data_IF_552078513191
#
_entry.id   IF_552078513191
#
_cell.length_a   1.000
_cell.length_b   1.000
_cell.length_c   1.000
_cell.angle_alpha   90.00
_cell.angle_beta   90.00
_cell.angle_gamma   90.00
#
_symmetry.space_group_name_H-M   'P 1'
#
loop_
_entity.id
_entity.type
_entity.pdbx_description
1 polymer ?
#
# COMPACT_ATOMS: atom_id res chain seq x y z
N UNK A 1 16.19 -48.28 23.83
CA UNK A 1 15.91 -47.35 22.64
C UNK A 1 15.29 -46.84 22.63
N UNK A 2 15.83 -45.69 22.39
CA UNK A 2 15.52 -43.88 22.32
C UNK A 2 14.83 -43.93 20.88
N UNK A 3 13.66 -43.48 21.15
CA UNK A 3 13.02 -42.94 19.79
C UNK A 3 13.47 -41.15 19.46
N UNK A 4 14.26 -41.20 19.03
CA UNK A 4 14.44 -39.38 19.05
C UNK A 4 13.10 -38.63 17.68
N UNK A 5 12.35 -38.21 18.85
CA UNK A 5 11.30 -37.27 18.10
C UNK A 5 11.96 -36.31 17.76
N UNK A 6 12.71 -36.36 16.71
CA UNK A 6 12.62 -35.11 15.96
C UNK A 6 11.61 -34.40 15.32
N UNK A 7 11.07 -33.36 16.42
CA UNK A 7 9.76 -32.57 16.11
C UNK A 7 9.46 -31.46 15.14
N UNK A 8 9.94 -32.32 13.83
CA UNK A 8 9.53 -30.76 12.28
C UNK A 8 8.16 -30.68 12.67
N UNK A 9 8.07 -28.98 12.83
CA UNK A 9 7.21 -28.18 12.52
C UNK A 9 6.82 -28.71 11.28
N UNK A 10 5.31 -28.62 10.96
CA UNK A 10 5.28 -29.13 9.59
C UNK A 10 5.60 -27.73 8.61
N UNK A 11 5.34 -27.60 7.28
CA UNK A 11 5.45 -26.80 6.40
C UNK A 11 4.83 -25.55 6.01
N UNK A 12 5.27 -24.27 6.60
CA UNK A 12 4.09 -23.21 6.23
C UNK A 12 3.05 -22.96 5.27
N UNK A 13 3.54 -23.63 4.39
CA UNK A 13 2.88 -23.74 2.83
C UNK A 13 1.90 -25.20 3.21
N UNK A 14 1.98 -25.91 3.83
CA UNK A 14 0.51 -26.98 3.86
C UNK A 14 -0.52 -26.08 4.30
N UNK A 15 -0.18 -24.90 5.48
CA UNK A 15 -1.72 -24.30 5.45
C UNK A 15 -2.76 -23.74 4.52
N UNK A 16 -3.78 -23.40 5.00
CA UNK A 16 -4.56 -22.24 4.22
C UNK A 16 -4.52 -21.24 4.58
N UNK A 17 -4.34 -20.48 3.82
CA UNK A 17 -4.08 -18.50 4.44
C UNK A 17 -6.00 -18.11 4.77
N UNK A 18 -6.81 -18.76 4.76
CA UNK A 18 -7.87 -18.37 5.61
C UNK A 18 -7.96 -17.76 6.68
N UNK A 19 -6.98 -17.24 7.81
CA UNK A 19 -6.76 -16.66 8.65
C UNK A 19 -6.14 -15.35 8.16
N UNK A 20 -4.94 -15.19 7.38
CA UNK A 20 -4.63 -13.94 6.71
C UNK A 20 -6.19 -13.64 6.12
N UNK A 21 -6.73 -14.06 5.07
CA UNK A 21 -7.97 -13.65 5.01
C UNK A 21 -9.19 -12.90 5.64
N UNK A 22 -8.97 -13.18 6.93
CA UNK A 22 -10.39 -13.54 7.67
C UNK A 22 -9.12 -11.72 8.67
N UNK A 23 -8.35 -11.61 8.96
CA UNK A 23 -7.63 -10.22 8.99
C UNK A 23 -7.69 -9.22 8.41
N UNK A 24 -6.95 -9.72 7.25
CA UNK A 24 -6.92 -8.28 5.93
C UNK A 24 -8.67 -7.81 5.97
N UNK A 25 -9.87 -8.72 5.87
CA UNK A 25 -10.99 -8.10 5.75
C UNK A 25 -11.38 -7.29 6.87
N UNK A 26 -10.89 -7.67 7.91
CA UNK A 26 -11.48 -6.92 9.24
C UNK A 26 -10.45 -5.49 9.12
N UNK A 27 -8.91 -5.38 8.45
CA UNK A 27 -7.89 -4.20 8.51
C UNK A 27 -8.84 -3.44 7.61
N UNK A 28 -9.32 -3.99 6.43
CA UNK A 28 -10.05 -3.23 5.39
C UNK A 28 -11.34 -2.32 6.14
N UNK A 29 -11.67 -2.48 6.68
CA UNK A 29 -12.83 -2.13 7.79
C UNK A 29 -12.39 -1.10 8.60
N UNK A 30 -10.99 -1.75 9.36
CA UNK A 30 -10.46 -0.82 10.01
C UNK A 30 -10.61 0.75 9.42
N UNK A 31 -9.53 0.24 8.19
CA UNK A 31 -9.01 1.73 7.68
C UNK A 31 -9.96 2.23 7.70
N UNK A 32 -11.58 1.84 6.92
CA UNK A 32 -12.21 2.54 6.48
C UNK A 32 -13.49 3.37 7.42
N UNK A 33 -13.22 3.01 8.54
CA UNK A 33 -13.97 3.28 10.25
C UNK A 33 -13.29 4.11 11.13
N UNK A 34 -11.51 3.99 10.83
CA UNK A 34 -10.68 4.73 11.88
C UNK A 34 -10.80 6.18 10.97
N UNK A 35 -10.91 6.92 12.13
CA UNK A 35 -10.86 8.38 11.55
C UNK A 35 -8.89 8.64 11.09
N UNK A 36 -8.53 9.04 9.89
CA UNK A 36 -7.21 9.55 9.35
C UNK A 36 -7.34 10.63 8.59
N UNK A 37 -6.44 11.55 9.04
CA UNK A 37 -6.81 12.38 7.85
C UNK A 37 -5.76 12.77 6.68
N UNK A 38 -4.88 11.20 6.62
CA UNK A 38 -4.48 10.36 5.10
C UNK A 38 -3.80 9.35 5.03
N UNK A 39 -3.74 8.78 4.24
CA UNK A 39 -3.69 7.22 3.42
C UNK A 39 -2.35 6.77 4.14
N UNK A 40 -1.39 7.90 4.91
CA UNK A 40 -0.05 7.32 5.18
C UNK A 40 -0.04 6.70 6.39
N UNK A 41 -0.87 6.44 7.69
CA UNK A 41 -0.83 5.85 8.85
C UNK A 41 -1.50 4.49 8.27
N UNK A 42 -2.45 4.12 7.25
CA UNK A 42 -3.02 2.91 6.59
C UNK A 42 -1.63 2.43 5.76
N UNK A 43 -1.16 3.13 4.95
CA UNK A 43 -0.04 2.47 4.07
C UNK A 43 1.09 1.54 5.61
N UNK A 44 1.01 2.80 6.41
CA UNK A 44 2.47 1.64 7.26
C UNK A 44 1.67 0.44 8.18
N UNK A 45 0.52 0.41 8.25
CA UNK A 45 -0.53 -0.39 8.95
C UNK A 45 -0.01 -1.60 8.09
N UNK A 46 -0.36 -1.34 6.38
CA UNK A 46 -0.11 -2.44 5.37
C UNK A 46 1.20 -3.17 5.51
N UNK A 47 2.00 -2.09 5.49
CA UNK A 47 3.17 -3.03 5.23
C UNK A 47 3.62 -3.77 6.63
N UNK A 48 3.38 -2.53 7.89
CA UNK A 48 4.22 -3.50 9.12
C UNK A 48 3.42 -4.97 9.69
N UNK A 49 2.01 -4.98 9.39
CA UNK A 49 1.41 -5.92 9.63
C UNK A 49 1.84 -7.26 8.48
N UNK A 50 1.81 -6.74 6.99
CA UNK A 50 2.47 -7.93 6.46
C UNK A 50 3.61 -8.45 6.75
N UNK A 51 5.07 -7.27 7.36
CA UNK A 51 5.60 -8.19 7.29
C UNK A 51 5.83 -8.76 9.02
N UNK A 52 5.15 -8.46 10.13
CA UNK A 52 4.93 -9.07 11.10
C UNK A 52 4.10 -10.63 10.83
N UNK A 53 2.88 -10.37 9.67
CA UNK A 53 2.35 -11.87 9.24
C UNK A 53 3.79 -12.93 8.62
N UNK A 54 4.21 -11.83 8.03
CA UNK A 54 5.82 -13.02 7.48
C UNK A 54 6.41 -13.73 8.35
N UNK A 55 7.26 -12.72 9.07
CA UNK A 55 7.95 -13.71 9.96
C UNK A 55 7.47 -14.16 10.76
N UNK A 56 6.14 -13.68 12.09
CA UNK A 56 5.79 -14.82 12.99
C UNK A 56 5.52 -16.21 12.07
N UNK A 57 5.51 -16.94 10.65
CA UNK A 57 5.83 -18.02 10.07
C UNK A 57 6.91 -18.35 9.32
N UNK A 58 7.84 -17.08 9.66
CA UNK A 58 9.53 -17.76 8.32
C UNK A 58 10.26 -18.76 8.88
N UNK A 59 10.44 -19.03 10.28
CA UNK A 59 10.94 -20.83 10.58
C UNK A 59 10.38 -21.59 9.75
N UNK A 60 8.68 -21.57 9.62
CA UNK A 60 8.41 -22.69 8.86
C UNK A 60 8.41 -22.31 7.21
N UNK A 61 8.63 -21.82 7.03
CA UNK A 61 8.91 -21.21 5.15
C UNK A 61 10.44 -22.33 4.57
N UNK A 62 10.15 -23.26 3.80
CA UNK A 62 10.54 -23.85 3.14
C UNK A 62 12.23 -22.85 3.11
N UNK A 63 13.33 -23.70 2.92
CA UNK A 63 14.84 -22.70 2.64
C UNK A 63 14.54 -22.56 1.26
N UNK A 64 14.64 -23.54 0.32
CA UNK A 64 14.27 -23.50 -1.31
C UNK A 64 13.04 -23.19 -1.59
N UNK A 65 11.90 -22.09 -0.72
CA UNK A 65 11.27 -21.80 -0.92
C UNK A 65 11.22 -20.53 -2.00
N UNK A 66 11.06 -20.53 -3.48
CA UNK A 66 10.75 -18.88 -4.08
C UNK A 66 10.13 -17.32 -3.23
N UNK A 67 9.65 -18.10 -2.29
CA UNK A 67 8.78 -16.75 -1.18
C UNK A 67 9.21 -16.54 -0.36
N UNK A 68 10.51 -16.57 -0.27
CA UNK A 68 11.24 -16.28 0.91
C UNK A 68 12.20 -15.45 0.54
N UNK A 69 12.31 -14.34 1.34
CA UNK A 69 13.64 -13.38 1.27
C UNK A 69 14.16 -13.02 2.60
N UNK A 70 15.26 -12.90 2.37
CA UNK A 70 16.22 -12.51 4.22
C UNK A 70 15.43 -11.14 5.17
N UNK A 71 14.99 -11.16 6.26
CA UNK A 71 14.33 -10.55 6.74
C UNK A 71 16.19 -9.02 7.28
N UNK A 72 16.66 -10.16 7.29
CA UNK A 72 17.93 -8.90 7.55
C UNK A 72 18.28 -8.16 6.65
N UNK A 73 17.90 -7.71 5.16
CA UNK A 73 18.13 -7.36 4.17
C UNK A 73 16.98 -5.94 4.21
N UNK A 74 16.20 -6.18 5.53
CA UNK A 74 15.31 -4.76 5.61
C UNK A 74 15.87 -4.02 6.71
N UNK A 75 15.78 -2.89 6.52
CA UNK A 75 16.85 -1.16 6.89
C UNK A 75 16.17 -1.42 8.63
N UNK A 76 17.76 -1.92 9.37
CA UNK A 76 18.11 -1.81 10.76
C UNK A 76 17.37 -2.82 11.36
N UNK A 77 16.73 -3.85 10.58
CA UNK A 77 15.63 -5.00 11.10
C UNK A 77 16.27 -5.36 12.41
N UNK A 78 14.96 -5.77 13.07
CA UNK A 78 15.51 -5.78 14.73
C UNK A 78 16.04 -7.84 14.81
N UNK A 79 16.99 -8.16 15.86
CA UNK A 79 16.82 -9.44 15.68
C UNK A 79 15.36 -9.91 16.46
N UNK A 80 15.14 -11.14 16.17
CA UNK A 80 13.67 -11.97 16.12
C UNK A 80 14.06 -12.97 17.06
N UNK A 81 12.95 -13.20 17.87
CA UNK A 81 12.89 -14.49 18.53
C UNK A 81 13.40 -15.26 18.02
N UNK A 82 13.74 -16.78 18.38
CA UNK A 82 14.02 -18.04 17.72
C UNK A 82 13.43 -18.66 18.24
N UNK A 83 12.96 -19.23 17.28
CA UNK A 83 12.39 -21.04 17.69
C UNK A 83 13.14 -22.29 18.56
N UNK A 84 12.59 -22.65 19.37
CA UNK A 84 12.93 -23.56 20.53
C UNK A 84 12.62 -25.28 19.55
N UNK A 85 14.41 -25.62 19.02
CA UNK A 85 13.89 -26.86 18.15
C UNK A 85 13.27 -28.34 19.01
N UNK A 86 12.97 -27.80 20.24
CA UNK A 86 12.55 -29.05 21.06
C UNK A 86 11.12 -29.14 21.29
N UNK A 87 10.35 -27.80 20.11
CA UNK A 87 9.19 -27.28 20.51
C UNK A 87 8.29 -27.82 19.11
N UNK A 88 7.11 -28.33 19.05
CA UNK A 88 6.33 -28.12 17.91
C UNK A 88 5.44 -26.58 17.36
N UNK A 89 5.75 -26.26 16.70
CA UNK A 89 5.18 -24.85 16.59
C UNK A 89 3.61 -25.14 15.20
N UNK A 90 2.68 -24.22 15.75
CA UNK A 90 1.52 -24.36 14.51
C UNK A 90 1.24 -23.32 14.23
N UNK A 91 1.90 -23.09 12.60
CA UNK A 91 2.14 -21.09 11.99
C UNK A 91 0.67 -20.60 11.86
N UNK A 92 -0.39 -21.29 11.79
CA UNK A 92 -1.75 -20.39 12.30
C UNK A 92 -1.84 -19.74 13.16
N UNK A 93 -1.50 -20.56 14.25
CA UNK A 93 -1.78 -19.89 15.54
C UNK A 93 -0.80 -18.82 16.10
N UNK A 94 0.75 -18.91 15.56
CA UNK A 94 1.56 -18.04 15.35
C UNK A 94 0.89 -16.58 14.46
N UNK A 95 0.87 -16.68 13.59
CA UNK A 95 -0.16 -15.94 12.37
C UNK A 95 -1.26 -14.88 12.96
N UNK A 96 -2.14 -15.84 13.66
CA UNK A 96 -3.01 -15.28 14.71
C UNK A 96 -3.12 -14.29 15.36
N UNK A 97 -2.04 -14.59 16.19
CA UNK A 97 -1.46 -13.65 17.33
C UNK A 97 -0.63 -12.74 17.14
N UNK A 98 0.25 -12.57 16.33
CA UNK A 98 1.20 -11.23 15.70
C UNK A 98 -0.35 -10.36 14.67
N UNK A 99 -1.17 -11.47 13.95
CA UNK A 99 -2.09 -10.16 13.25
C UNK A 99 -3.12 -9.42 14.35
N UNK A 100 -3.23 -10.09 15.28
CA UNK A 100 -4.34 -9.68 16.67
C UNK A 100 -3.66 -8.08 17.36
N UNK A 101 -1.97 -8.57 17.50
CA UNK A 101 -1.29 -8.12 18.51
C UNK A 101 -0.99 -6.38 17.55
N UNK A 102 -0.31 -6.93 15.94
CA UNK A 102 -0.31 -5.81 14.95
C UNK A 102 -1.94 -4.66 14.62
N UNK A 103 -2.71 -5.67 14.87
CA UNK A 103 -4.38 -4.66 15.21
C UNK A 103 -4.35 -3.70 15.92
N UNK A 104 -4.46 -4.38 17.10
CA UNK A 104 -4.24 -3.89 18.69
C UNK A 104 -3.76 -2.33 18.08
N UNK A 105 -2.00 -2.52 18.08
CA UNK A 105 -1.21 -1.50 18.35
C UNK A 105 -0.89 -0.67 17.25
N UNK A 106 -1.44 -0.92 16.12
CA UNK A 106 -1.21 -0.31 14.77
C UNK A 106 -2.83 0.94 14.83
N UNK A 107 -4.07 0.41 15.20
CA UNK A 107 -5.28 0.75 15.12
C UNK A 107 -5.34 1.32 16.60
N UNK A 108 -4.49 2.36 17.24
CA UNK A 108 -4.91 2.82 18.55
C UNK A 108 -6.44 3.78 18.72
N UNK A 109 -6.57 4.10 17.62
CA UNK A 109 -7.70 4.96 17.36
C UNK A 109 -8.98 4.46 16.73
N UNK A 110 -9.04 3.31 16.80
CA UNK A 110 -10.05 2.13 16.28
C UNK A 110 -11.36 2.69 17.60
N UNK A 111 -12.64 2.25 17.15
CA UNK A 111 -13.61 2.97 18.03
C UNK A 111 -13.45 1.52 18.66
N UNK A 112 -14.37 1.57 19.58
CA UNK A 112 -14.74 0.36 21.07
C UNK A 112 -15.09 -1.02 20.65
N UNK A 113 -15.97 -0.87 19.00
CA UNK A 113 -16.45 -1.54 18.69
C UNK A 113 -15.60 -2.19 17.24
N UNK A 114 -14.86 -1.39 17.07
CA UNK A 114 -13.47 -1.78 15.92
C UNK A 114 -12.74 -2.85 17.14
N UNK A 115 -12.36 -2.53 18.12
CA UNK A 115 -11.22 -3.47 19.21
C UNK A 115 -12.26 -4.63 19.69
N UNK A 116 -13.30 -4.34 19.99
CA UNK A 116 -14.00 -5.91 20.05
C UNK A 116 -14.07 -6.85 19.33
N UNK A 117 -14.13 -5.66 17.96
CA UNK A 117 -13.91 -6.95 16.44
C UNK A 117 -12.44 -7.75 16.28
N UNK A 118 -11.42 -6.56 16.55
CA UNK A 118 -10.10 -7.25 16.96
C UNK A 118 -10.13 -8.94 17.68
N UNK A 119 -10.37 -8.39 19.58
CA UNK A 119 -10.79 -9.65 19.89
C UNK A 119 -11.41 -10.85 19.53
N UNK A 120 -12.75 -10.52 19.25
CA UNK A 120 -13.86 -11.70 19.20
C UNK A 120 -12.98 -12.55 17.74
N UNK A 121 -12.70 -11.43 16.90
CA UNK A 121 -11.63 -12.61 15.50
C UNK A 121 -10.83 -12.99 16.00
N UNK A 122 -9.75 -12.33 16.60
CA UNK A 122 -8.57 -13.61 17.79
C UNK A 122 -9.02 -14.74 18.27
N UNK A 123 -10.10 -14.44 19.25
CA UNK A 123 -10.69 -15.88 19.86
C UNK A 123 -11.42 -17.15 18.67
N UNK A 124 -12.28 -15.99 17.73
CA UNK A 124 -13.21 -17.26 16.76
C UNK A 124 -11.85 -17.89 15.91
N UNK A 125 -10.75 -17.52 16.03
CA UNK A 125 -9.41 -18.29 14.90
C UNK A 125 -8.94 -19.14 16.18
N UNK A 126 -8.80 -18.60 17.29
CA UNK A 126 -8.58 -19.92 17.92
C UNK A 126 -9.12 -20.92 18.15
N UNK A 127 -10.23 -21.03 18.43
CA UNK A 127 -11.25 -21.90 18.60
C UNK A 127 -11.47 -22.70 17.35
N UNK A 128 -10.55 -22.50 16.34
CA UNK A 128 -11.12 -23.03 15.17
C UNK A 128 -10.32 -24.29 15.25
N UNK A 129 -9.24 -23.71 15.73
CA UNK A 129 -7.63 -24.85 15.41
C UNK A 129 -7.93 -26.34 16.00
N UNK A 130 -7.53 -27.22 15.33
CA UNK A 130 -7.69 -28.81 15.83
C UNK A 130 -7.66 -28.84 16.60
N UNK A 131 -8.18 -29.69 17.69
CA UNK A 131 -8.66 -30.30 19.21
C UNK A 131 -7.21 -30.65 19.35
N UNK A 132 -6.83 -31.85 18.64
CA UNK A 132 -5.10 -32.24 19.27
C UNK A 132 -4.54 -31.36 19.35
N UNK A 133 -4.60 -30.15 19.03
CA UNK A 133 -3.59 -29.19 18.98
C UNK A 133 -4.15 -27.92 19.81
N UNK A 134 -4.57 -28.55 21.01
CA UNK A 134 -4.25 -27.82 22.27
C UNK A 134 -3.52 -27.86 22.98
N UNK A 135 -2.65 -28.49 22.79
CA UNK A 135 -1.05 -28.43 23.17
C UNK A 135 -0.25 -27.53 23.26
N UNK A 136 0.73 -27.77 23.57
CA UNK A 136 1.51 -26.77 24.10
C UNK A 136 2.11 -26.01 23.02
N UNK A 137 2.10 -26.71 22.01
CA UNK A 137 2.18 -26.36 20.25
C UNK A 137 1.39 -25.11 20.06
N UNK A 138 0.18 -24.64 20.37
CA UNK A 138 -0.44 -23.51 19.73
C UNK A 138 -0.31 -22.41 20.94
N UNK A 139 0.00 -22.90 22.05
CA UNK A 139 0.23 -21.56 23.25
C UNK A 139 1.81 -21.19 23.02
N UNK A 140 2.59 -22.26 22.40
CA UNK A 140 3.90 -21.44 21.95
C UNK A 140 3.94 -20.89 20.88
N UNK A 141 3.38 -21.45 20.00
CA UNK A 141 3.04 -20.46 18.61
C UNK A 141 2.32 -19.19 18.56
N UNK A 142 1.57 -19.15 19.68
CA UNK A 142 1.02 -17.99 19.63
C UNK A 142 1.57 -16.86 20.55
N UNK A 143 2.62 -17.52 21.52
CA UNK A 143 3.87 -16.44 22.09
C UNK A 143 4.57 -16.12 21.31
N UNK A 144 5.16 -17.17 20.29
CA UNK A 144 6.04 -16.59 19.70
C UNK A 144 5.56 -15.75 18.70
N UNK A 145 4.66 -15.79 17.82
CA UNK A 145 3.90 -14.78 16.93
C UNK A 145 3.72 -13.02 17.88
N UNK A 146 3.54 -13.49 18.81
CA UNK A 146 3.08 -12.35 19.97
C UNK A 146 4.67 -11.71 20.19
N UNK A 147 5.44 -12.45 20.24
CA UNK A 147 6.94 -11.95 20.23
C UNK A 147 7.16 -10.93 18.84
N UNK A 148 7.44 -11.97 18.20
CA UNK A 148 7.53 -11.31 16.86
C UNK A 148 6.82 -10.21 16.39
N UNK A 149 5.57 -9.85 16.77
CA UNK A 149 4.77 -9.23 16.45
C UNK A 149 5.15 -7.64 16.95
N UNK A 150 5.57 -8.00 18.98
CA UNK A 150 6.39 -6.36 19.22
C UNK A 150 7.18 -6.06 18.68
N UNK A 151 8.23 -7.21 18.49
CA UNK A 151 9.77 -6.54 17.91
C UNK A 151 9.07 -5.27 16.37
N UNK A 152 8.61 -5.94 15.56
CA UNK A 152 8.38 -5.57 14.44
C UNK A 152 7.76 -3.92 14.87
N UNK A 153 6.28 -4.05 15.52
CA UNK A 153 6.26 -2.98 16.36
C UNK A 153 6.91 -1.97 16.43
N UNK A 154 7.86 -2.38 17.62
CA UNK A 154 8.72 -1.60 18.03
C UNK A 154 9.84 -0.89 16.47
N UNK A 155 10.25 -1.54 16.25
CA UNK A 155 10.48 -1.46 14.81
C UNK A 155 10.11 -0.01 13.88
N UNK A 156 8.87 -0.99 13.68
CA UNK A 156 7.74 0.31 13.00
C UNK A 156 8.04 1.39 13.78
N UNK A 157 7.95 1.74 14.82
CA UNK A 157 7.60 3.15 15.67
C UNK A 157 8.96 3.60 16.09
N UNK A 158 10.23 3.30 15.37
CA UNK A 158 11.36 4.08 15.32
C UNK A 158 11.81 4.31 13.77
N UNK A 159 10.20 4.32 12.66
CA UNK A 159 10.93 5.29 11.47
C UNK A 159 10.74 6.32 11.29
N UNK A 160 10.38 7.45 12.08
CA UNK A 160 10.32 8.45 11.96
C UNK A 160 8.80 9.13 11.92
N UNK A 161 7.86 8.42 11.81
CA UNK A 161 6.63 8.93 11.63
C UNK A 161 6.05 9.95 12.05
N UNK A 162 6.29 10.25 13.47
CA UNK A 162 5.62 11.03 14.09
C UNK A 162 5.97 12.64 13.89
N UNK A 163 6.86 12.65 13.27
CA UNK A 163 7.33 13.94 12.79
C UNK A 163 6.83 13.83 10.97
N UNK A 164 6.10 13.22 10.47
CA UNK A 164 5.41 13.02 9.07
C UNK A 164 4.79 14.31 9.03
N UNK A 165 3.85 14.75 9.89
CA UNK A 165 2.59 15.93 9.81
C UNK A 165 3.04 16.76 11.05
N UNK A 166 4.43 17.32 11.19
CA UNK A 166 4.27 18.87 11.67
C UNK A 166 4.67 19.70 10.99
N UNK A 167 4.22 20.95 11.66
CA UNK A 167 3.95 22.33 10.78
C UNK A 167 4.63 22.37 9.93
N UNK A 168 4.14 22.52 8.38
CA UNK A 168 4.51 23.45 7.22
C UNK A 168 4.51 24.10 6.53
N UNK A 169 4.77 25.30 6.43
CA UNK A 169 4.87 26.66 5.40
C UNK A 169 4.82 26.11 3.88
N UNK A 170 4.09 26.27 3.19
CA UNK A 170 3.89 26.02 1.79
C UNK A 170 5.32 27.31 1.50
N UNK A 171 5.82 27.10 0.05
CA UNK A 171 6.38 27.95 -0.19
C UNK A 171 5.72 29.10 -1.36
N UNK A 172 5.96 29.96 -1.15
CA UNK A 172 4.92 31.36 -1.76
C UNK A 172 5.47 31.27 -2.81
N UNK A 173 4.98 31.64 -4.07
CA UNK A 173 5.08 31.92 -5.48
C UNK A 173 4.16 31.31 -6.73
N UNK A 174 4.53 32.07 -8.26
CA UNK A 174 3.58 31.09 -9.33
C UNK A 174 3.99 29.85 -9.08
N UNK A 175 2.95 29.36 -9.69
CA UNK A 175 3.07 27.31 -9.90
C UNK A 175 3.35 26.61 -8.63
N UNK A 176 3.43 27.44 -7.45
CA UNK A 176 3.57 26.64 -6.31
C UNK A 176 2.11 26.43 -5.52
N UNK A 177 2.03 25.30 -4.62
CA UNK A 177 0.72 24.34 -4.55
C UNK A 177 0.15 25.46 -2.82
N UNK A 178 -0.78 25.52 -3.15
CA UNK A 178 -1.71 26.18 -1.86
C UNK A 178 -2.70 25.93 -1.51
N UNK A 179 -3.45 26.05 -0.29
CA UNK A 179 -4.82 25.13 0.40
C UNK A 179 -5.70 25.49 -0.90
N UNK A 180 -6.66 24.31 -1.41
CA UNK A 180 -7.28 24.62 -2.30
C UNK A 180 -9.08 24.48 -1.78
N UNK A 181 -10.21 24.88 -2.42
CA UNK A 181 -11.77 25.03 -2.20
C UNK A 181 -12.11 23.43 -2.35
N UNK A 182 -13.18 23.29 -1.33
CA UNK A 182 -13.43 23.99 -0.56
C UNK A 182 -13.21 24.11 0.65
N UNK A 183 -12.50 23.40 1.28
CA UNK A 183 -12.02 23.12 2.80
C UNK A 183 -10.80 23.69 3.01
N UNK A 184 -9.86 24.48 2.49
CA UNK A 184 -8.79 24.97 2.27
C UNK A 184 -7.77 24.11 3.05
N UNK A 185 -8.06 23.07 3.53
CA UNK A 185 -7.36 22.28 4.44
C UNK A 185 -5.58 22.37 4.67
N UNK A 186 -4.83 22.30 5.24
CA UNK A 186 -3.24 22.55 5.62
C UNK A 186 -2.91 21.09 4.82
N UNK A 187 -2.02 21.32 4.29
CA UNK A 187 -1.03 20.40 3.76
C UNK A 187 -1.02 19.13 4.80
N UNK A 188 -0.84 18.03 4.46
CA UNK A 188 -0.94 16.91 4.69
C UNK A 188 0.39 15.42 4.72
N UNK A 189 0.63 15.25 5.66
CA UNK A 189 2.16 14.53 5.74
C UNK A 189 3.35 15.25 5.43
N UNK A 190 3.75 16.62 4.86
CA UNK A 190 4.76 17.34 4.43
C UNK A 190 6.12 16.89 4.49
N UNK A 191 6.22 15.65 5.50
CA UNK A 191 7.70 15.44 5.89
C UNK A 191 8.07 13.71 5.75
N UNK A 192 6.76 13.28 5.31
CA UNK A 192 6.37 11.54 5.02
C UNK A 192 7.71 11.76 4.27
N UNK A 193 8.27 11.96 3.14
CA UNK A 193 9.63 11.46 2.66
C UNK A 193 10.75 11.95 3.47
N UNK A 194 11.28 11.67 4.47
CA UNK A 194 12.19 11.45 5.54
C UNK A 194 11.74 10.31 6.59
N UNK A 195 10.70 9.87 6.98
CA UNK A 195 10.54 8.55 7.23
C UNK A 195 11.37 7.61 6.64
N UNK A 196 12.40 6.75 7.36
CA UNK A 196 13.04 5.51 6.82
C UNK A 196 11.99 4.57 5.99
N UNK A 197 12.36 4.24 4.94
CA UNK A 197 12.84 3.46 3.62
C UNK A 197 12.21 1.99 4.86
N UNK A 198 11.36 0.95 4.17
CA UNK A 198 11.93 -0.72 5.10
C UNK A 198 12.98 -1.18 4.30
N UNK A 199 13.34 -0.99 2.99
CA UNK A 199 14.25 -1.51 2.32
C UNK A 199 15.72 -0.64 2.27
N UNK A 200 16.86 -1.01 2.53
CA UNK A 200 17.45 -0.06 1.99
C UNK A 200 17.92 0.21 0.53
N UNK A 201 17.92 1.35 -0.03
CA UNK A 201 18.13 1.64 -1.33
C UNK A 201 16.68 1.55 -2.61
N UNK A 202 15.56 1.52 -1.90
CA UNK A 202 14.66 1.29 -2.41
C UNK A 202 14.40 2.13 -3.17
N UNK A 203 14.33 3.46 -2.84
CA UNK A 203 14.32 4.93 -3.86
C UNK A 203 15.63 5.31 -4.81
N UNK A 204 16.68 4.45 -4.49
CA UNK A 204 17.79 5.06 -4.93
C UNK A 204 17.28 5.46 -6.47
N UNK A 205 17.51 6.42 -6.92
CA UNK A 205 17.62 6.83 -8.88
C UNK A 205 15.88 6.51 -9.03
N UNK A 206 15.40 6.58 -8.20
CA UNK A 206 13.98 6.85 -8.39
C UNK A 206 13.21 8.09 -8.84
N UNK A 207 13.83 8.88 -8.07
CA UNK A 207 13.14 10.28 -8.13
C UNK A 207 12.73 10.69 -9.59
N UNK A 208 11.99 11.50 -10.02
CA UNK A 208 11.61 11.88 -11.57
C UNK A 208 12.14 13.44 -11.73
N UNK A 209 12.30 13.95 -12.58
CA UNK A 209 12.95 14.83 -13.18
C UNK A 209 11.66 16.13 -12.66
N UNK A 210 11.78 17.40 -13.16
CA UNK A 210 11.14 18.37 -12.51
C UNK A 210 9.43 18.22 -13.76
N UNK A 211 8.52 18.94 -13.20
CA UNK A 211 7.62 18.83 -13.47
C UNK A 211 7.61 19.54 -14.75
N UNK A 212 7.07 20.18 -15.77
CA UNK A 212 6.90 21.27 -16.41
C UNK A 212 7.38 22.57 -15.87
N UNK A 213 7.76 23.77 -16.68
CA UNK A 213 8.21 25.16 -16.18
C UNK A 213 6.25 25.49 -16.06
N UNK A 214 6.70 26.20 -14.57
CA UNK A 214 5.57 26.88 -14.84
C UNK A 214 5.06 27.95 -15.62
N UNK A 215 4.21 27.96 -16.60
CA UNK A 215 3.80 29.36 -17.31
C UNK A 215 2.18 29.74 -17.53
N UNK A 216 1.92 30.79 -17.83
CA UNK A 216 0.22 31.64 -17.72
C UNK A 216 0.19 31.89 -19.19
N UNK A 217 0.97 32.10 -20.26
CA UNK A 217 1.35 31.85 -21.72
C UNK A 217 0.15 30.57 -22.40
N UNK A 218 -0.68 31.09 -22.92
CA UNK A 218 -1.73 29.74 -23.59
C UNK A 218 -1.13 29.08 -24.47
N UNK A 219 0.02 29.70 -25.42
CA UNK A 219 1.40 28.95 -26.34
C UNK A 219 1.69 27.65 -25.30
N UNK A 220 1.87 28.10 -23.78
CA UNK A 220 2.88 27.14 -23.24
C UNK A 220 2.83 25.81 -23.08
N UNK A 221 3.14 24.80 -23.11
CA UNK A 221 3.30 23.41 -22.83
C UNK A 221 2.35 23.20 -21.31
N UNK A 222 2.94 24.25 -20.32
CA UNK A 222 1.99 23.78 -18.99
C UNK A 222 0.48 24.29 -19.06
N UNK A 223 0.21 25.66 -19.79
CA UNK A 223 -1.47 25.89 -20.19
C UNK A 223 -2.02 24.87 -20.94
N UNK A 224 -0.98 24.07 -22.12
CA UNK A 224 -2.34 22.69 -22.52
C UNK A 224 -2.24 21.90 -21.57
N UNK A 225 -0.91 21.66 -20.42
CA UNK A 225 -1.40 20.76 -19.98
C UNK A 225 -2.60 20.64 -19.31
N UNK A 226 -2.59 21.91 -18.29
CA UNK A 226 -3.65 22.01 -17.57
C UNK A 226 -5.14 22.22 -18.19
N UNK A 227 -5.17 22.67 -19.54
CA UNK A 227 -6.05 23.04 -20.34
C UNK A 227 -6.93 21.47 -20.96
N UNK A 228 -5.84 20.34 -20.72
CA UNK A 228 -6.41 19.08 -21.32
C UNK A 228 -7.01 18.48 -19.99
N UNK A 229 -6.75 18.73 -18.59
CA UNK A 229 -7.37 18.27 -17.85
C UNK A 229 -9.19 18.96 -17.50
N UNK A 230 -8.87 20.45 -17.72
CA UNK A 230 -10.20 21.16 -17.69
C UNK A 230 -11.06 20.36 -18.83
N UNK A 231 -10.89 20.39 -20.19
CA UNK A 231 -11.61 19.60 -21.33
C UNK A 231 -12.11 18.28 -20.87
N UNK A 232 -10.63 17.44 -20.52
CA UNK A 232 -11.47 15.87 -20.38
C UNK A 232 -12.52 16.27 -19.13
N UNK A 233 -12.47 16.78 -17.89
CA UNK A 233 -13.11 16.75 -17.11
C UNK A 233 -14.74 17.53 -17.34
N UNK A 234 -14.84 18.32 -18.46
CA UNK A 234 -16.37 18.98 -18.65
C UNK A 234 -16.53 18.13 -19.81
N UNK A 235 -15.82 17.58 -20.59
CA UNK A 235 -16.45 16.41 -21.43
C UNK A 235 -16.62 14.68 -20.97
N UNK A 236 -16.70 14.78 -19.70
CA UNK A 236 -16.37 13.15 -19.45
C UNK A 236 -17.51 12.19 -19.56
N UNK A 237 -17.21 11.21 -20.30
CA UNK A 237 -18.11 10.04 -20.67
C UNK A 237 -18.46 9.61 -19.51
N UNK A 238 -19.85 8.95 -19.84
CA UNK A 238 -20.13 7.66 -18.36
C UNK A 238 -19.31 6.85 -18.05
N UNK A 239 -18.64 6.78 -18.80
CA UNK A 239 -17.71 5.27 -17.92
C UNK A 239 -16.54 5.98 -17.41
N UNK A 240 -15.63 7.24 -18.29
CA UNK A 240 -14.92 7.75 -17.87
C UNK A 240 -15.39 8.21 -16.26
N UNK A 241 -16.13 8.66 -15.81
CA UNK A 241 -16.67 9.34 -14.58
C UNK A 241 -16.93 7.83 -13.66
N UNK A 242 -16.91 6.77 -14.39
CA UNK A 242 -17.35 5.40 -13.31
C UNK A 242 -16.06 5.33 -13.36
N UNK A 243 -14.86 5.32 -13.73
CA UNK A 243 -14.04 4.78 -13.39
C UNK A 243 -13.13 5.99 -12.31
N UNK A 244 -13.46 7.29 -12.43
CA UNK A 244 -12.95 8.21 -11.43
C UNK A 244 -13.96 7.99 -9.82
N UNK A 245 -15.05 7.49 -10.25
CA UNK A 245 -15.38 7.45 -8.89
C UNK A 245 -15.32 5.91 -8.63
N UNK A 246 -14.90 4.61 -9.35
CA UNK A 246 -14.22 3.80 -8.23
C UNK A 246 -13.03 3.83 -7.94
N UNK A 247 -12.29 4.50 -8.70
CA UNK A 247 -10.75 4.92 -7.96
C UNK A 247 -10.60 6.09 -7.33
N UNK A 248 -12.09 6.37 -6.81
CA UNK A 248 -11.86 7.92 -5.93
C UNK A 248 -11.41 7.22 -4.48
N UNK A 249 -11.54 5.95 -4.21
CA UNK A 249 -10.51 5.52 -2.82
C UNK A 249 -11.01 6.54 -0.87
N UNK A 250 -12.29 7.01 -1.27
CA UNK A 250 -12.94 7.91 0.10
C UNK A 250 -14.18 7.76 0.65
N UNK A 251 -14.20 7.59 2.09
CA UNK A 251 -15.64 7.31 2.41
C UNK A 251 -16.95 7.99 1.62
N UNK A 252 -17.51 6.67 1.37
CA UNK A 252 -18.15 5.81 1.78
C UNK A 252 -17.33 4.40 1.38
N UNK A 253 -16.48 4.57 0.43
CA UNK A 253 -15.49 3.50 -0.16
C UNK A 253 -14.32 2.95 1.01
N UNK A 254 -13.94 2.21 -0.20
CA UNK A 254 -12.32 1.94 1.49
C UNK A 254 -11.16 3.13 1.12
N UNK A 255 -10.58 3.11 1.29
CA UNK A 255 -9.35 3.38 1.14
C UNK A 255 -8.46 3.68 0.30
N UNK A 256 -7.52 3.86 -0.57
CA UNK A 256 -6.29 3.77 -1.49
C UNK A 256 -5.46 2.19 -0.99
N UNK A 257 -4.91 2.42 0.22
CA UNK A 257 -3.89 1.17 0.21
C UNK A 257 -5.17 -0.40 0.98
N UNK A 258 -6.27 0.14 1.45
CA UNK A 258 -7.66 -0.88 1.85
C UNK A 258 -8.17 -1.46 0.20
N UNK A 259 -8.31 -0.29 -0.75
CA UNK A 259 -8.63 -1.18 -2.00
C UNK A 259 -7.52 -2.00 -2.46
N UNK A 260 -6.16 -2.09 -2.63
CA UNK A 260 -5.03 -2.38 -2.85
C UNK A 260 -4.97 -3.98 -1.92
N UNK A 261 -4.97 -3.45 -0.76
CA UNK A 261 -5.22 -4.49 0.32
C UNK A 261 -6.51 -5.90 -0.27
N UNK A 262 -7.58 -4.85 -0.90
CA UNK A 262 -9.01 -5.97 -0.88
C UNK A 262 -8.37 -6.75 -2.37
N UNK A 263 -7.76 -6.02 -3.52
CA UNK A 263 -7.82 -6.89 -4.14
C UNK A 263 -6.31 -7.84 -4.27
N UNK A 264 -5.52 -7.44 -3.62
CA UNK A 264 -4.42 -8.81 -3.15
C UNK A 264 -5.28 -9.83 -2.00
N UNK A 265 -6.33 -9.62 -1.12
CA UNK A 265 -7.06 -10.41 -0.51
C UNK A 265 -7.94 -11.49 -1.45
N UNK A 266 -8.73 -11.20 -2.69
CA UNK A 266 -9.77 -11.47 -3.89
C UNK A 266 -8.67 -12.27 -4.47
N UNK A 267 -7.29 -12.29 -4.99
CA UNK A 267 -6.05 -12.79 -5.51
C UNK A 267 -5.96 -13.95 -4.85
N UNK A 268 -5.58 -14.02 -3.27
CA UNK A 268 -5.30 -15.20 -2.14
C UNK A 268 -6.79 -15.94 -2.44
N UNK A 269 -7.91 -15.50 -2.37
CA UNK A 269 -8.92 -16.40 -2.34
C UNK A 269 -9.11 -17.28 -3.69
N UNK A 270 -9.01 -16.56 -4.58
CA UNK A 270 -9.28 -17.15 -6.11
C UNK A 270 -8.33 -17.92 -6.43
N UNK A 271 -7.34 -17.96 -5.85
CA UNK A 271 -5.83 -18.71 -6.12
C UNK A 271 -5.86 -19.97 -5.21
N UNK A 272 -6.69 -19.88 -4.33
CA UNK A 272 -6.35 -20.67 -2.72
C UNK A 272 -4.79 -20.87 -2.49
N UNK A 273 -4.10 -19.28 -2.73
CA UNK A 273 -2.48 -19.57 -2.08
C UNK A 273 -2.35 -19.85 -1.00
N UNK A 274 -1.30 -20.16 -0.67
CA UNK A 274 -0.90 -21.48 0.54
C UNK A 274 -0.56 -19.93 1.46
N UNK A 275 -0.11 -20.34 2.67
CA UNK A 275 0.23 -19.54 3.86
C UNK A 275 1.00 -18.80 3.30
N UNK A 276 2.29 -19.21 3.36
CA UNK A 276 3.50 -19.12 3.06
C UNK A 276 3.68 -18.28 1.87
N UNK A 277 3.03 -18.30 0.66
CA UNK A 277 2.78 -17.30 -0.31
C UNK A 277 1.94 -15.93 -0.12
N UNK A 278 1.23 -16.09 0.58
CA UNK A 278 0.04 -15.33 0.90
C UNK A 278 0.41 -14.26 1.82
N UNK A 279 1.10 -14.87 2.50
CA UNK A 279 2.28 -14.26 3.94
C UNK A 279 3.36 -13.46 3.04
N UNK A 280 3.80 -13.83 1.99
CA UNK A 280 4.77 -13.34 1.49
C UNK A 280 4.26 -12.36 0.45
N UNK A 281 3.28 -12.81 -0.54
CA UNK A 281 2.68 -11.76 -1.12
C UNK A 281 1.96 -10.36 0.13
N UNK A 282 2.18 -11.01 1.02
CA UNK A 282 0.97 -9.43 2.05
C UNK A 282 2.15 -8.54 2.35
N UNK A 283 3.80 -9.04 2.28
CA UNK A 283 4.70 -8.25 3.10
C UNK A 283 5.12 -7.53 2.22
N UNK A 284 5.56 -8.19 0.35
CA UNK A 284 6.41 -7.35 -0.50
C UNK A 284 5.18 -6.64 -1.12
N UNK A 285 3.87 -6.92 -0.93
CA UNK A 285 3.04 -5.40 -1.33
C UNK A 285 2.94 -4.47 -0.71
N UNK A 286 3.14 -4.79 0.02
CA UNK A 286 3.21 -3.84 1.84
C UNK A 286 4.43 -3.03 1.92
N UNK A 287 5.41 -3.49 1.71
CA UNK A 287 6.53 -3.15 1.65
C UNK A 287 6.89 -2.13 0.39
N UNK A 288 6.64 -2.69 -0.74
CA UNK A 288 6.61 -1.90 -2.07
C UNK A 288 5.35 -0.55 -2.19
N UNK A 289 4.29 -0.68 -1.65
CA UNK A 289 3.48 0.40 -1.18
C UNK A 289 4.49 1.30 -0.39
N UNK A 290 4.81 0.96 0.69
CA UNK A 290 5.31 1.95 2.22
C UNK A 290 6.45 2.96 1.60
N UNK A 291 7.29 2.58 0.56
CA UNK A 291 8.40 3.05 0.15
C UNK A 291 8.28 3.75 -0.89
N UNK A 292 7.54 3.22 -1.80
CA UNK A 292 7.12 4.23 -3.32
C UNK A 292 6.12 5.52 -2.83
N UNK A 293 5.37 5.06 -1.29
CA UNK A 293 4.80 6.58 -1.04
C UNK A 293 6.01 7.28 -0.55
N UNK A 294 6.91 6.95 0.34
CA UNK A 294 7.75 7.74 1.04
C UNK A 294 8.54 8.29 -0.13
N UNK A 295 9.15 7.74 -1.66
CA UNK A 295 9.72 8.46 -2.48
C UNK A 295 8.69 9.41 -3.19
N UNK A 296 7.62 9.25 -3.81
CA UNK A 296 6.65 10.16 -4.09
C UNK A 296 6.45 11.33 -3.14
N UNK A 297 6.20 11.39 -1.85
CA UNK A 297 6.04 12.19 -0.87
C UNK A 297 7.54 12.98 -0.66
N UNK A 298 8.39 12.70 -0.95
CA UNK A 298 10.01 13.28 -0.92
C UNK A 298 9.31 13.90 -2.26
N UNK A 299 9.88 14.15 -2.93
CA UNK A 299 9.20 14.34 -4.81
C UNK A 299 8.07 15.48 -4.59
N UNK A 300 6.62 15.17 -3.72
CA UNK A 300 5.73 15.84 -3.97
C UNK A 300 6.05 17.15 -3.28
N UNK A 301 6.68 17.37 -1.81
CA UNK A 301 7.63 18.33 -1.41
C UNK A 301 8.33 18.93 -1.50
N UNK A 302 8.87 18.21 -2.82
CA UNK A 302 10.17 19.39 -3.23
C UNK A 302 9.55 20.19 -4.24
N UNK A 303 8.67 19.78 -5.12
CA UNK A 303 8.54 20.51 -6.61
C UNK A 303 7.30 21.28 -5.80
N UNK A 304 6.22 21.06 -4.35
CA UNK A 304 5.15 21.80 -4.63
C UNK A 304 4.29 22.34 -5.68
N UNK A 305 4.10 21.23 -6.77
CA UNK A 305 3.31 22.20 -7.62
C UNK A 305 2.02 22.11 -7.35
N UNK A 306 0.81 23.56 -8.05
CA UNK A 306 0.02 23.76 -8.03
C UNK A 306 -0.82 22.10 -8.35
N UNK A 307 -2.08 22.16 -7.83
CA UNK A 307 -3.19 21.96 -8.47
C UNK A 307 -4.35 22.60 -9.43
N UNK A 308 -4.76 21.47 -10.34
CA UNK A 308 -5.60 21.96 -11.77
C UNK A 308 -6.73 23.25 -11.58
N UNK A 309 -7.49 23.00 -10.42
CA UNK A 309 -8.08 23.50 -9.54
C UNK A 309 -7.55 24.88 -9.62
N UNK A 310 -6.59 25.33 -8.80
CA UNK A 310 -6.08 26.56 -8.83
C UNK A 310 -5.68 27.19 -9.62
N UNK A 311 -5.20 26.58 -10.91
CA UNK A 311 -4.65 27.17 -12.08
C UNK A 311 -5.97 27.60 -13.03
N UNK A 312 -6.88 26.59 -13.26
CA UNK A 312 -7.99 26.83 -14.04
C UNK A 312 -8.74 27.86 -13.41
N UNK A 313 -9.29 28.47 -11.95
CA UNK A 313 -10.03 29.08 -11.53
C UNK A 313 -9.20 30.36 -11.79
N UNK A 314 -7.74 30.61 -11.27
CA UNK A 314 -7.10 32.14 -10.97
C UNK A 314 -6.25 32.49 -12.40
N UNK A 315 -5.70 31.46 -13.42
CA UNK A 315 -4.87 31.74 -14.92
C UNK A 315 -6.49 31.34 -15.58
N UNK A 316 -7.09 30.34 -16.35
CA UNK A 316 -7.98 30.41 -17.03
C UNK A 316 -9.39 31.23 -16.72
N UNK A 317 -9.50 31.72 -15.51
CA UNK A 317 -10.45 32.11 -15.26
C UNK A 317 -12.08 31.72 -15.10
N UNK A 318 -11.87 30.31 -15.05
CA UNK A 318 -13.24 29.65 -14.78
C UNK A 318 -13.32 29.63 -13.18
N UNK A 319 -13.91 30.42 -12.57
CA UNK A 319 -14.32 31.12 -10.90
C UNK A 319 -15.13 29.85 -10.59
N UNK A 320 -15.60 29.07 -11.31
CA UNK A 320 -16.91 28.09 -10.73
C UNK A 320 -16.33 26.77 -10.90
N UNK A 321 -15.51 26.50 -11.67
CA UNK A 321 -14.95 25.21 -12.15
C UNK A 321 -14.46 24.37 -10.66
N UNK A 322 -15.18 23.31 -10.36
CA UNK A 322 -14.85 22.63 -10.01
C UNK A 322 -14.36 21.18 -10.49
N UNK A 323 -13.35 20.62 -10.14
CA UNK A 323 -13.27 19.14 -10.36
C UNK A 323 -14.20 18.09 -10.08
N UNK A 324 -14.78 16.92 -10.76
CA UNK A 324 -15.39 15.79 -10.63
C UNK A 324 -15.42 15.22 -9.22
N UNK A 325 -14.06 14.84 -8.79
CA UNK A 325 -13.58 13.92 -7.51
C UNK A 325 -12.66 15.43 -6.12
N UNK A 326 -13.18 15.13 -5.16
CA UNK A 326 -12.56 16.52 -4.43
C UNK A 326 -10.72 16.52 -4.29
N UNK A 327 -10.10 17.54 -4.42
CA UNK A 327 -9.02 17.60 -4.50
C UNK A 327 -7.93 17.55 -3.25
N UNK A 328 -7.37 16.51 -2.59
CA UNK A 328 -6.68 16.50 -1.90
C UNK A 328 -5.54 17.20 -1.05
N UNK A 329 -5.44 17.90 -0.08
CA UNK A 329 -4.51 19.18 0.03
C UNK A 329 -3.29 18.55 0.32
N UNK A 330 -2.47 18.33 -0.67
CA UNK A 330 -1.17 18.51 -0.87
C UNK A 330 -0.74 18.64 -2.33
N UNK A 331 0.61 18.96 -2.62
CA UNK A 331 0.71 19.60 -3.85
C UNK A 331 0.99 18.22 -4.83
N UNK A 332 0.86 18.82 -6.22
CA UNK A 332 0.12 17.63 -7.27
C UNK A 332 0.95 16.59 -7.75
N UNK A 333 2.21 16.66 -8.04
CA UNK A 333 2.84 16.10 -8.56
C UNK A 333 4.21 15.55 -7.55
N UNK A 334 4.44 14.25 -8.01
CA UNK A 334 3.94 12.91 -9.07
C UNK A 334 2.12 12.69 -8.50
N UNK A 335 1.93 11.90 -9.23
CA UNK A 335 0.37 11.35 -8.89
C UNK A 335 0.51 10.19 -7.66
N UNK A 336 0.04 10.50 -6.75
CA UNK A 336 0.06 9.62 -5.88
C UNK A 336 -0.48 8.33 -5.95
N UNK A 337 -1.69 8.39 -6.28
CA UNK A 337 -2.66 6.99 -6.61
C UNK A 337 -1.80 6.36 -7.43
N UNK A 338 -1.33 7.05 -8.86
CA UNK A 338 -0.66 5.92 -9.61
C UNK A 338 0.62 5.44 -9.32
N UNK A 339 1.79 6.09 -8.66
CA UNK A 339 2.53 5.53 -7.93
C UNK A 339 2.54 4.61 -7.02
N UNK A 340 1.24 4.31 -6.31
CA UNK A 340 1.22 3.45 -5.15
C UNK A 340 0.48 1.89 -5.84
N UNK A 341 -0.47 2.11 -6.90
CA UNK A 341 -0.92 1.70 -7.89
C UNK A 341 0.36 0.27 -8.69
N UNK A 342 1.24 1.23 -9.24
CA UNK A 342 2.45 0.69 -9.75
C UNK A 342 2.93 -0.25 -8.81
N UNK A 343 3.32 0.15 -7.85
CA UNK A 343 4.10 -0.13 -6.72
C UNK A 343 3.38 -1.60 -6.27
N UNK A 344 2.42 -1.57 -5.69
CA UNK A 344 1.57 -3.24 -5.55
C UNK A 344 1.31 -3.96 -6.80
N UNK A 345 0.93 -3.63 -7.92
CA UNK A 345 0.71 -4.21 -9.11
C UNK A 345 2.01 -5.01 -9.51
N UNK A 346 2.91 -3.88 -9.53
CA UNK A 346 4.71 -4.59 -9.47
C UNK A 346 5.20 -6.00 -8.48
N UNK A 347 4.18 -5.60 -7.55
CA UNK A 347 4.79 -6.91 -6.75
C UNK A 347 3.71 -8.27 -6.77
N UNK A 348 2.45 -7.73 -6.76
CA UNK A 348 1.66 -8.87 -7.69
C UNK A 348 2.11 -9.34 -8.48
N UNK A 349 2.55 -8.54 -9.52
CA UNK A 349 2.95 -9.00 -10.89
C UNK A 349 4.37 -10.05 -10.25
N UNK A 350 5.56 -9.77 -9.52
CA UNK A 350 5.96 -10.57 -9.21
C UNK A 350 5.75 -11.68 -8.41
N UNK A 351 4.76 -12.20 -7.85
CA UNK A 351 4.20 -13.34 -7.07
C UNK A 351 2.99 -13.89 -7.92
N UNK A 352 2.77 -13.44 -9.05
CA UNK A 352 1.54 -14.14 -9.55
C UNK A 352 1.76 -14.44 -11.41
N UNK A 353 2.63 -13.48 -11.45
CA UNK A 353 2.97 -13.35 -13.15
C UNK A 353 2.72 -12.80 -13.92
N UNK A 354 2.74 -12.46 -14.87
CA UNK A 354 2.76 -10.98 -16.29
C UNK A 354 0.93 -11.04 -16.39
N UNK A 355 0.79 -12.17 -17.03
CA UNK A 355 -0.47 -12.65 -17.35
C UNK A 355 -1.56 -13.16 -16.83
N UNK A 356 -2.13 -11.77 -15.62
CA UNK A 356 -3.19 -12.31 -14.52
C UNK A 356 -4.50 -11.59 -15.00
N UNK A 357 -5.13 -12.29 -15.16
CA UNK A 357 -6.66 -11.78 -15.26
C UNK A 357 -7.41 -11.78 -14.12
N UNK A 358 -7.70 -10.31 -13.78
CA UNK A 358 -8.42 -10.79 -12.69
C UNK A 358 -9.97 -9.72 -12.31
N UNK A 359 -11.22 -9.93 -11.84
CA UNK A 359 -12.03 -9.41 -12.14
C UNK A 359 -12.16 -9.07 -10.35
N UNK A 360 -12.21 -7.26 -10.14
CA UNK A 360 -11.94 -6.73 -8.90
C UNK A 360 -13.52 -6.49 -8.31
N UNK A 361 -14.01 -6.48 -7.24
CA UNK A 361 -15.62 -6.92 -6.47
C UNK A 361 -15.43 -5.76 -5.37
N UNK A 362 -13.57 -5.02 -5.25
CA UNK A 362 -14.24 -4.24 -3.97
C UNK A 362 -15.02 -3.44 -3.87
N UNK A 363 -16.21 -2.43 -4.66
CA UNK A 363 -17.15 -1.47 -4.58
C UNK A 363 -18.55 -2.59 -4.99
N UNK A 364 -18.80 -3.65 -5.03
CA UNK A 364 -20.01 -4.04 -4.90
C UNK A 364 -21.15 -3.93 -3.87
N UNK A 365 -20.38 -3.72 -2.62
CA UNK A 365 -21.31 -2.93 -1.27
C UNK A 365 -21.58 -1.64 -1.68
N UNK A 366 -21.30 -0.81 -2.62
CA UNK A 366 -21.83 0.29 -2.96
C UNK A 366 -22.64 0.29 -4.01
N UNK A 367 -22.98 -1.17 -5.20
CA UNK A 367 -23.90 -1.17 -6.08
C UNK A 367 -23.13 -0.59 -7.60
N UNK A 368 -21.59 -0.79 -7.52
CA UNK A 368 -20.75 -0.60 -8.25
C UNK A 368 -20.46 -1.75 -9.08
N UNK A 369 -20.56 -1.87 -10.50
CA UNK A 369 -20.05 -2.87 -11.63
C UNK A 369 -18.74 -3.74 -10.96
N UNK A 370 -18.71 -4.52 -10.94
CA UNK A 370 -16.98 -5.53 -10.81
C UNK A 370 -16.45 -4.58 -12.24
N UNK A 371 -14.90 -5.16 -12.01
CA UNK A 371 -14.36 -4.47 -13.18
C UNK A 371 -13.16 -5.55 -13.28
N UNK A 372 -13.13 -5.94 -14.55
CA UNK A 372 -12.07 -6.80 -15.26
C UNK A 372 -10.68 -6.75 -15.92
N UNK A 373 -9.81 -6.94 -15.52
CA UNK A 373 -8.54 -6.18 -16.05
C UNK A 373 -7.66 -7.65 -16.51
N UNK A 374 -7.08 -7.40 -17.77
CA UNK A 374 -5.95 -8.44 -18.47
C UNK A 374 -4.72 -8.88 -17.18
N UNK A 375 -4.41 -8.20 -16.51
CA UNK A 375 -3.24 -7.55 -15.64
C UNK A 375 -3.21 -6.93 -14.77
N UNK A 376 -2.82 -6.92 -13.63
CA UNK A 376 -2.07 -5.88 -12.29
C UNK A 376 -1.77 -5.18 -12.85
N UNK A 377 -0.87 -4.60 -14.36
CA UNK A 377 -0.62 -3.35 -14.48
C UNK A 377 -1.64 -2.93 -14.84
N UNK A 378 -2.81 -3.66 -15.97
CA UNK A 378 -3.72 -2.99 -16.36
C UNK A 378 -4.90 -2.14 -15.12
N UNK A 379 -4.78 -2.75 -13.89
CA UNK A 379 -5.50 -2.29 -12.96
C UNK A 379 -4.68 -0.90 -12.59
N UNK A 380 -2.87 -0.80 -12.46
CA UNK A 380 -2.94 0.42 -11.83
C UNK A 380 -3.16 1.64 -13.01
N UNK A 381 -2.51 1.62 -14.20
CA UNK A 381 -2.97 2.02 -15.25
C UNK A 381 -4.48 3.04 -15.03
N UNK A 382 -5.47 2.12 -15.10
CA UNK A 382 -6.64 2.69 -14.98
C UNK A 382 -6.85 3.53 -13.46
N UNK A 383 -6.32 2.87 -12.73
CA UNK A 383 -6.09 3.99 -11.02
C UNK A 383 -5.47 5.76 -11.56
N UNK A 384 -4.33 5.14 -12.30
CA UNK A 384 -3.73 6.40 -12.63
C UNK A 384 -4.47 7.54 -13.29
N UNK A 385 -5.37 6.80 -14.45
CA UNK A 385 -5.87 8.07 -15.39
C UNK A 385 -7.19 8.44 -14.80
N UNK A 386 -7.74 7.86 -13.66
CA UNK A 386 -8.58 7.61 -13.24
C UNK A 386 -9.22 9.64 -12.22
N UNK A 387 -7.45 9.41 -11.95
CA UNK A 387 -7.22 10.97 -11.09
C UNK A 387 -7.14 12.25 -12.79
N UNK A 388 -6.88 11.72 -13.36
CA UNK A 388 -7.51 12.83 -14.57
C UNK A 388 -8.34 13.35 -15.43
N UNK A 389 -9.67 11.84 -15.28
CA UNK A 389 -10.58 12.29 -15.48
C UNK A 389 -11.28 12.57 -14.27
N UNK A 390 -10.61 12.34 -12.85
CA UNK A 390 -11.38 13.45 -11.73
C UNK A 390 -11.04 14.80 -11.55
N UNK A 391 -10.24 15.10 -12.55
CA UNK A 391 -9.65 16.40 -12.83
C UNK A 391 -8.71 17.05 -11.47
N UNK A 392 -8.32 16.04 -11.48
CA UNK A 392 -6.74 16.90 -9.62
C UNK A 392 -5.95 16.21 -9.84
N UNK A 393 -5.20 15.32 -11.28
CA UNK A 393 -4.21 15.59 -11.60
C UNK A 393 -3.78 15.43 -12.91
N UNK A 394 -2.64 16.34 -13.11
CA UNK A 394 -2.13 16.07 -14.89
C UNK A 394 -1.83 14.81 -15.41
N UNK A 395 -2.09 15.09 -16.31
CA UNK A 395 -1.28 13.22 -17.41
C UNK A 395 -0.28 12.60 -17.04
N UNK A 396 1.00 14.18 -17.18
CA UNK A 396 2.15 13.77 -17.19
C UNK A 396 2.38 13.06 -15.78
N UNK A 397 1.97 13.89 -14.88
CA UNK A 397 1.95 13.62 -13.06
C UNK A 397 1.62 12.13 -12.82
N UNK A 398 0.44 11.43 -13.81
CA UNK A 398 0.21 10.21 -13.19
C UNK A 398 0.96 9.41 -13.59
N UNK A 399 1.65 9.83 -15.01
CA UNK A 399 2.32 8.46 -15.53
C UNK A 399 3.68 8.62 -14.98
N UNK A 400 4.30 9.56 -14.72
CA UNK A 400 5.45 9.67 -14.00
C UNK A 400 5.62 8.87 -12.70
N UNK A 401 4.23 8.88 -11.96
CA UNK A 401 3.54 8.21 -10.43
C UNK A 401 3.84 6.60 -10.86
N UNK A 402 3.52 6.24 -12.09
CA UNK A 402 3.22 5.02 -12.57
C UNK A 402 4.63 4.39 -12.60
N UNK A 403 6.04 5.47 -13.22
CA UNK A 403 7.20 4.89 -13.61
C UNK A 403 7.55 5.20 -11.50
N UNK A 404 7.31 5.93 -11.15
CA UNK A 404 8.26 5.91 -10.24
C UNK A 404 7.69 4.65 -9.15
N UNK A 405 6.48 4.32 -9.21
CA UNK A 405 6.29 2.95 -8.47
C UNK A 405 6.65 2.18 -8.67
N UNK A 406 6.89 1.98 -9.84
CA UNK A 406 7.63 0.61 -10.84
C UNK A 406 8.93 0.36 -10.18
N UNK A 407 9.99 1.27 -10.49
CA UNK A 407 11.22 1.52 -10.19
C UNK A 407 11.54 1.43 -8.94
N UNK A 408 10.69 1.90 -8.03
CA UNK A 408 11.01 1.52 -6.33
C UNK A 408 10.68 0.32 -6.03
N UNK A 409 9.64 -0.34 -6.43
CA UNK A 409 9.56 -1.52 -6.71
C UNK A 409 10.32 -2.60 -7.19
N UNK A 410 10.95 -2.60 -8.54
CA UNK A 410 12.08 -2.91 -9.06
C UNK A 410 13.69 -2.95 -7.90
N UNK A 411 13.53 -1.67 -7.37
CA UNK A 411 15.00 -1.80 -6.20
C UNK A 411 14.93 -2.67 -4.85
N UNK A 412 13.10 -3.05 -4.09
CA UNK A 412 13.05 -4.03 -3.53
C UNK A 412 13.11 -5.33 -3.68
N UNK A 413 12.37 -6.08 -5.19
CA UNK A 413 12.71 -7.10 -5.43
C UNK A 413 14.45 -7.56 -5.44
N UNK A 414 15.21 -6.06 -6.42
CA UNK A 414 16.46 -6.64 -6.42
C UNK A 414 16.78 -7.08 -5.15
N UNK A 415 16.76 -6.31 -4.52
CA UNK A 415 17.55 -6.37 -2.65
C UNK A 415 16.63 -7.58 -2.18
N UNK A 416 15.85 -7.54 -2.30
CA UNK A 416 15.05 -9.09 -1.23
C UNK A 416 15.36 -10.00 -2.24
N UNK A 417 15.45 -10.67 -3.52
CA UNK A 417 15.18 -11.05 -4.04
C UNK A 417 16.25 -11.93 -4.97
N UNK A 418 17.43 -10.88 -5.26
CA UNK A 418 18.28 -11.04 -5.75
C UNK A 418 18.13 -11.47 -7.15
N UNK A 419 17.06 -10.43 -7.86
CA UNK A 419 16.37 -10.80 -9.05
C UNK A 419 17.18 -9.44 -9.97
N UNK A 420 18.09 -9.86 -11.15
CA UNK A 420 18.71 -8.76 -11.89
C UNK A 420 17.41 -7.61 -12.38
N UNK A 421 17.67 -6.50 -11.82
CA UNK A 421 17.21 -5.52 -12.72
C UNK A 421 17.07 -5.13 -14.04
N UNK A 422 15.60 -5.80 -14.87
CA UNK A 422 15.11 -5.49 -16.00
C UNK A 422 15.66 -4.21 -16.56
N UNK A 423 16.78 -4.27 -17.22
CA UNK A 423 17.24 -3.25 -18.30
C UNK A 423 16.04 -1.81 -18.47
N UNK A 424 16.19 -0.90 -18.02
CA UNK A 424 15.31 0.24 -18.28
C UNK A 424 15.22 0.05 -19.92
N UNK A 425 13.71 0.23 -19.83
CA UNK A 425 13.66 0.69 -21.49
C UNK A 425 13.27 2.45 -21.37
N UNK A 426 14.43 2.38 -22.25
CA UNK A 426 14.55 3.99 -22.47
C UNK A 426 13.15 4.29 -23.26
N UNK A 427 12.58 5.85 -22.64
CA UNK A 427 11.30 6.30 -23.09
C UNK A 427 11.93 7.26 -24.37
N UNK A 428 11.84 7.06 -25.48
CA UNK A 428 11.79 7.75 -26.49
C UNK A 428 11.36 8.90 -26.39
N UNK A 429 11.65 10.06 -26.28
CA UNK A 429 11.34 11.45 -26.36
C UNK A 429 11.08 11.79 -28.07
N UNK A 430 9.78 11.25 -28.61
CA UNK A 430 9.34 11.75 -29.81
C UNK A 430 8.22 12.93 -29.11
#
# INVERSE_FOLDING_TARGET
MGTSYTGISQDAGNYSSEILDKWMTLQIRLMSTTQASFNGPFIRIYAYSGIAAYAAIYPGIAGSSPNKFNLNQLNSFPELPVVSPDRKYYWPASMNAALAYMNHAMFPMASAAGKAAMDSLEEAIRKSFPVDSRDSAIFFSADYGKQIARAVFNWAEMDGYRNGNDPYSAPEGRGMWKPTAPSYARAVSPYWGRIRTIVPGSNDNTEPGPPPEYSEDKKSGFYKMVKQVYDMSNQITPEQRNIALFWKDINPGVTAPGHWLNILRQVIQKEKTPLDKAAFAYALSGIALNDTWISSWKTRYRYNLLRPITYVQTVMGFKDWAPPIPTPPHPEYPGGHAALSAAVASALTEVYGNDYSFTDHTYEFLKMLPRTYPSFWAIAEEAAISKVYGGIHYKISVEVGLQQGREVTQNIIFVLLNKGVAIKPKINSD
#
